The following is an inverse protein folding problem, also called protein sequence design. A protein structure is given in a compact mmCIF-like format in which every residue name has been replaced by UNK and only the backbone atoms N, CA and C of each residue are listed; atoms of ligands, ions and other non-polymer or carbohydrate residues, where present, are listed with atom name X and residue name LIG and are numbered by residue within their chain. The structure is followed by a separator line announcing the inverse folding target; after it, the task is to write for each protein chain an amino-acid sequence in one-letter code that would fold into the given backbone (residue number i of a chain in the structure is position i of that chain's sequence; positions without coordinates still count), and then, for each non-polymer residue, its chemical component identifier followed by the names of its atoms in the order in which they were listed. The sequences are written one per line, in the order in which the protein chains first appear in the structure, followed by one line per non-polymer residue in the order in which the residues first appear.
data_IF_361803967507
#
_entry.id   IF_361803967507
#
_cell.length_a   1.000
_cell.length_b   1.000
_cell.length_c   1.000
_cell.angle_alpha   90.00
_cell.angle_beta   90.00
_cell.angle_gamma   90.00
#
_symmetry.space_group_name_H-M   'P 1'
#
loop_
_entity.id
_entity.type
_entity.pdbx_description
1 polymer ?
#
# COMPACT_ATOMS: atom_id res chain seq x y z
N UNK A 1 9.68 21.93 -8.88
CA UNK A 1 10.16 22.72 -8.45
C UNK A 1 8.80 23.40 -7.66
N UNK A 2 9.13 24.26 -6.62
CA UNK A 2 7.39 24.81 -5.94
C UNK A 2 6.96 25.92 -6.72
N UNK A 3 5.59 26.44 -7.16
CA UNK A 3 5.42 27.47 -7.35
C UNK A 3 4.68 28.43 -5.85
N UNK A 4 5.27 29.76 -6.40
CA UNK A 4 5.32 30.42 -5.69
C UNK A 4 3.21 31.20 -5.09
N UNK A 5 3.41 30.78 -3.83
CA UNK A 5 1.97 31.07 -3.02
C UNK A 5 1.04 29.91 -3.27
N UNK A 6 1.53 28.70 -3.81
CA UNK A 6 1.06 27.35 -2.82
C UNK A 6 1.60 26.98 -1.55
N UNK A 7 0.94 26.58 -0.78
CA UNK A 7 0.97 25.72 0.61
C UNK A 7 2.07 24.62 0.17
N UNK A 8 2.63 24.15 1.46
CA UNK A 8 3.58 23.07 1.23
C UNK A 8 2.51 21.56 1.58
N UNK A 9 2.96 20.98 1.05
CA UNK A 9 3.00 19.34 1.74
C UNK A 9 4.15 18.81 1.87
N UNK A 10 4.17 17.83 2.62
CA UNK A 10 5.78 17.35 2.93
C UNK A 10 5.80 16.07 2.21
N UNK A 11 4.82 15.24 1.78
CA UNK A 11 4.17 14.19 1.33
C UNK A 11 3.37 13.50 1.23
N UNK A 12 3.12 12.09 0.57
CA UNK A 12 1.73 11.34 1.20
C UNK A 12 2.22 10.56 2.48
N UNK A 13 0.91 10.48 3.24
CA UNK A 13 0.64 9.87 4.84
C UNK A 13 0.20 9.01 4.53
N UNK A 14 -0.63 8.80 4.19
CA UNK A 14 -1.81 7.57 4.36
C UNK A 14 -2.21 7.48 2.66
N UNK A 15 -2.13 5.85 2.74
CA UNK A 15 -2.42 5.06 1.50
C UNK A 15 -3.64 4.31 1.85
N UNK A 16 -4.64 3.82 1.04
CA UNK A 16 -5.92 3.10 1.58
C UNK A 16 -6.29 1.90 0.05
N UNK A 17 -6.47 0.98 0.68
CA UNK A 17 -6.82 0.04 -0.19
C UNK A 17 -8.53 -1.20 0.36
N UNK A 18 -9.27 -1.04 -0.16
CA UNK A 18 -10.48 -1.46 -0.27
C UNK A 18 -10.92 -3.05 0.06
N UNK A 19 -10.71 -3.69 1.35
CA UNK A 19 -10.82 -5.27 1.33
C UNK A 19 -12.29 -5.98 1.46
N UNK A 20 -12.42 -7.25 0.99
CA UNK A 20 -13.46 -7.99 1.50
C UNK A 20 -13.23 -8.44 2.70
N UNK A 21 -12.33 -8.82 3.28
CA UNK A 21 -12.07 -9.74 4.77
C UNK A 21 -10.87 -8.86 5.34
N UNK A 22 -11.12 -8.03 6.25
CA UNK A 22 -10.15 -7.51 6.91
C UNK A 22 -9.20 -8.47 8.05
N UNK A 23 -9.77 -9.70 8.15
CA UNK A 23 -8.49 -10.02 8.76
C UNK A 23 -7.51 -11.20 7.60
N UNK A 24 -8.20 -11.45 6.47
CA UNK A 24 -7.32 -11.93 5.91
C UNK A 24 -6.29 -11.05 5.24
N UNK A 25 -6.92 -9.84 4.84
CA UNK A 25 -5.84 -8.84 4.35
C UNK A 25 -4.77 -8.52 5.59
N UNK A 26 -4.90 -7.92 6.79
CA UNK A 26 -4.27 -8.12 7.55
C UNK A 26 -3.16 -8.99 8.14
N UNK A 27 -3.73 -10.17 7.85
CA UNK A 27 -2.63 -11.32 8.03
C UNK A 27 -1.48 -11.25 6.56
N UNK A 28 -1.80 -10.95 5.45
CA UNK A 28 -1.62 -11.04 4.04
C UNK A 28 -0.56 -9.78 4.31
N UNK A 29 -1.00 -8.46 4.81
CA UNK A 29 0.31 -7.47 4.99
C UNK A 29 1.34 -7.79 6.15
N UNK A 30 0.75 -8.09 7.15
CA UNK A 30 1.59 -8.49 8.21
C UNK A 30 2.41 -9.34 7.81
N UNK A 31 2.33 -10.52 7.69
CA UNK A 31 3.62 -12.00 7.02
C UNK A 31 4.36 -11.61 5.55
N UNK A 32 3.94 -10.69 4.46
CA UNK A 32 4.18 -10.36 3.50
C UNK A 32 5.36 -9.25 3.93
N UNK A 33 4.76 -8.38 4.17
CA UNK A 33 5.71 -6.69 4.53
C UNK A 33 6.21 -6.98 5.84
N UNK A 34 5.66 -7.56 6.75
CA UNK A 34 6.11 -7.68 8.52
C UNK A 34 5.22 -5.92 8.92
N UNK A 35 4.77 -5.29 7.93
CA UNK A 35 3.33 -4.20 8.80
C UNK A 35 2.82 -4.27 10.32
N UNK A 36 3.24 -3.26 11.20
CA UNK A 36 2.54 -3.29 12.46
C UNK A 36 1.42 -2.88 12.32
N UNK A 37 0.48 -3.41 12.84
CA UNK A 37 -0.77 -3.02 12.89
C UNK A 37 -0.78 -1.80 14.46
N UNK A 38 -0.91 -0.56 14.10
CA UNK A 38 -1.72 0.69 14.60
C UNK A 38 -2.82 0.83 15.22
N UNK A 39 -3.69 0.53 14.71
CA UNK A 39 -5.34 0.33 14.44
C UNK A 39 -6.26 -0.58 14.24
N UNK A 40 -6.80 -1.56 14.34
CA UNK A 40 -7.93 -2.18 14.19
C UNK A 40 -9.41 -2.21 14.59
N UNK A 41 -10.47 -1.77 14.34
CA UNK A 41 -11.49 -2.19 14.35
C UNK A 41 -12.35 -2.68 13.36
N UNK A 42 -14.49 -2.81 13.59
CA UNK A 42 -14.54 -3.98 12.39
C UNK A 42 -14.74 -3.15 11.19
N UNK A 43 -14.19 -2.01 10.87
CA UNK A 43 -14.13 -1.12 9.53
C UNK A 43 -12.59 -1.24 8.74
N UNK A 44 -11.97 -1.14 9.35
CA UNK A 44 -10.57 -0.56 8.70
C UNK A 44 -9.67 -1.06 9.92
N UNK A 45 -8.76 -1.50 9.37
CA UNK A 45 -7.10 -1.52 10.06
C UNK A 45 -5.86 -0.62 9.56
N UNK A 46 -5.03 -0.24 10.40
CA UNK A 46 -4.05 0.83 9.70
C UNK A 46 -2.76 0.26 10.07
N UNK A 47 -2.25 0.21 9.29
CA UNK A 47 -0.89 -0.46 9.68
C UNK A 47 0.50 0.50 9.03
N UNK A 48 1.67 0.09 9.72
CA UNK A 48 2.78 0.97 9.50
C UNK A 48 3.76 0.60 8.60
N UNK A 49 3.62 1.23 7.47
CA UNK A 49 4.70 0.90 6.02
C UNK A 49 6.20 1.35 6.29
N UNK A 50 6.35 2.72 6.77
CA UNK A 50 7.71 3.11 7.07
C UNK A 50 7.58 4.74 7.40
N UNK A 51 8.12 5.18 8.16
CA UNK A 51 8.68 6.56 8.98
C UNK A 51 7.70 7.43 8.21
N UNK A 52 6.48 7.95 8.51
CA UNK A 52 5.73 8.80 8.06
C UNK A 52 4.24 8.37 6.71
N UNK A 53 4.78 7.13 7.05
CA UNK A 53 3.55 5.96 5.83
C UNK A 53 2.80 5.43 6.59
N UNK A 54 1.89 5.22 6.42
CA UNK A 54 0.40 4.10 6.81
C UNK A 54 -0.80 3.53 5.53
N UNK A 55 -0.54 2.34 5.80
CA UNK A 55 -1.89 1.83 5.02
C UNK A 55 -3.04 1.30 5.58
N UNK A 56 -4.31 1.92 5.18
CA UNK A 56 -5.25 2.06 5.82
C UNK A 56 -5.75 0.71 4.85
N UNK A 57 -6.53 -0.25 5.25
CA UNK A 57 -7.58 -1.34 5.02
C UNK A 57 -8.51 -0.88 5.21
N UNK A 58 -9.40 -0.87 4.22
CA UNK A 58 -10.95 -0.51 4.56
C UNK A 58 -12.06 -1.34 3.95
N UNK A 59 -12.72 -2.01 4.81
CA UNK A 59 -13.81 -3.10 4.75
C UNK A 59 -14.70 -2.28 3.34
N UNK A 60 -15.17 -3.06 2.46
CA UNK A 60 -15.66 -2.33 1.30
C UNK A 60 -17.27 -2.11 1.62
N UNK A 61 -17.72 -1.10 1.63
CA UNK A 61 -18.80 -0.89 2.01
C UNK A 61 -19.10 -0.11 3.36
N UNK A 62 -18.19 -0.14 4.42
CA UNK A 62 -18.19 -0.20 5.96
C UNK A 62 -18.02 1.34 5.95
N UNK A 63 -17.61 2.53 4.83
CA UNK A 63 -17.16 3.79 5.20
C UNK A 63 -18.23 5.00 4.00
N UNK A 64 -19.11 4.18 4.04
CA UNK A 64 -20.39 4.86 2.88
C UNK A 64 -21.05 5.82 3.62
N UNK A 65 -20.80 5.78 4.98
CA UNK A 65 -21.54 7.27 5.73
C UNK A 65 -20.52 7.74 6.25
N UNK A 66 -20.72 8.92 6.79
CA UNK A 66 -19.93 9.68 7.83
C UNK A 66 -19.54 9.12 9.10
N UNK A 67 -18.48 8.67 8.98
CA UNK A 67 -17.94 8.30 10.35
C UNK A 67 -17.06 9.09 11.67
N UNK A 68 -18.34 8.82 12.82
CA UNK A 68 -17.93 10.02 13.69
C UNK A 68 -16.59 9.79 14.43
N UNK A 69 -15.68 11.12 14.72
CA UNK A 69 -14.59 10.93 16.00
C UNK A 69 -14.96 12.01 17.17
N UNK A 70 -13.98 11.91 18.22
CA UNK A 70 -14.37 13.04 19.20
C UNK A 70 -13.78 14.39 18.84
N UNK A 71 -13.13 14.49 17.52
CA UNK A 71 -13.08 16.08 17.12
C UNK A 71 -14.32 16.48 15.96
N UNK A 72 -15.13 15.05 14.90
CA UNK A 72 -15.62 15.83 14.18
C UNK A 72 -15.99 14.18 13.04
N UNK A 73 -16.20 14.77 12.11
CA UNK A 73 -16.95 13.30 11.11
C UNK A 73 -15.69 13.68 10.40
N UNK A 74 -15.26 11.86 9.90
CA UNK A 74 -14.79 11.67 8.78
C UNK A 74 -15.83 11.83 7.79
N UNK A 75 -15.62 12.39 6.52
CA UNK A 75 -16.30 11.95 5.08
C UNK A 75 -16.30 10.78 4.84
N UNK A 76 -17.52 10.24 3.87
CA UNK A 76 -17.59 9.14 3.21
C UNK A 76 -16.51 8.76 2.38
N UNK A 77 -16.48 7.33 1.79
CA UNK A 77 -15.29 6.83 1.21
C UNK A 77 -15.66 5.26 0.41
N UNK A 78 -15.53 5.25 -0.29
CA UNK A 78 -15.68 3.51 -0.94
C UNK A 78 -14.46 3.57 -2.14
N UNK A 79 -14.72 2.16 -2.40
CA UNK A 79 -14.30 2.15 -3.80
C UNK A 79 -14.58 0.29 -4.20
N UNK A 80 -14.38 0.20 -5.52
CA UNK A 80 -14.42 -1.58 -6.05
C UNK A 80 -13.53 -1.51 -6.67
N UNK A 81 -13.02 -3.08 -7.32
CA UNK A 81 -12.44 -2.87 -8.29
C UNK A 81 -10.95 -3.01 -7.70
N UNK A 82 -10.02 -3.57 -9.15
CA UNK A 82 -8.80 -3.79 -8.78
C UNK A 82 -7.69 -2.37 -7.69
N UNK A 83 -7.12 -2.59 -7.33
CA UNK A 83 -6.78 -0.98 -7.07
C UNK A 83 -5.02 -1.02 -7.19
N UNK A 84 -4.05 -0.12 -7.34
CA UNK A 84 -2.86 -0.96 -7.36
C UNK A 84 -2.20 0.10 -6.68
N UNK A 85 -0.83 -0.33 -5.81
CA UNK A 85 -0.05 0.01 -4.98
C UNK A 85 1.54 -0.28 -4.66
N UNK A 86 2.44 0.81 -5.32
CA UNK A 86 3.82 0.32 -4.86
C UNK A 86 4.44 0.56 -4.12
N UNK A 87 5.36 0.07 -3.19
CA UNK A 87 6.45 0.05 -2.32
C UNK A 87 7.92 0.33 -2.88
N UNK A 88 8.61 1.05 -2.43
CA UNK A 88 9.74 1.76 -2.77
C UNK A 88 10.92 0.44 -1.85
N UNK A 89 11.87 -0.32 -2.64
CA UNK A 89 12.65 -0.97 -2.13
C UNK A 89 13.93 -0.35 -2.80
N UNK A 90 15.06 -0.71 -2.04
CA UNK A 90 16.60 -0.89 -1.65
C UNK A 90 16.96 -1.90 -3.32
N UNK A 91 17.79 -1.27 -4.04
CA UNK A 91 17.97 -2.32 -5.12
C UNK A 91 18.54 -3.61 -4.54
N UNK A 92 19.31 -3.80 -3.88
CA UNK A 92 19.60 -4.81 -2.94
C UNK A 92 18.67 -5.83 -2.58
N UNK A 93 17.44 -4.97 -2.23
CA UNK A 93 15.99 -6.11 -1.57
C UNK A 93 14.98 -6.65 -2.96
N UNK A 94 15.88 -6.49 -3.96
CA UNK A 94 14.75 -7.15 -5.54
C UNK A 94 15.34 -8.74 -5.33
N UNK A 95 15.97 -9.46 -5.47
CA UNK A 95 16.33 -11.52 -5.32
C UNK A 95 16.06 -11.18 -3.82
N UNK A 96 15.86 -10.84 -3.01
CA UNK A 96 15.31 -11.39 -1.47
C UNK A 96 13.84 -10.94 -1.72
N UNK A 97 13.24 -9.69 -2.36
CA UNK A 97 11.93 -9.62 -2.05
C UNK A 97 11.26 -10.98 -3.08
N UNK A 98 12.17 -10.99 -4.49
CA UNK A 98 11.21 -12.36 -5.25
C UNK A 98 11.45 -13.94 -4.47
N UNK A 99 12.68 -14.05 -3.62
CA UNK A 99 12.63 -15.50 -3.22
C UNK A 99 11.45 -15.38 -2.38
N UNK A 100 11.08 -13.88 -1.43
CA UNK A 100 10.22 -13.92 -0.20
C UNK A 100 8.72 -14.39 -0.45
N UNK A 101 8.59 -13.98 -1.23
CA UNK A 101 7.45 -13.66 -2.66
C UNK A 101 6.80 -15.30 -2.89
N UNK A 102 7.92 -15.86 -3.39
CA UNK A 102 8.42 -17.60 -3.68
C UNK A 102 8.09 -18.55 -2.45
N UNK A 103 8.66 -18.14 -1.25
CA UNK A 103 8.88 -19.05 -0.10
C UNK A 103 7.45 -18.48 0.40
N UNK A 104 6.58 -17.73 -0.02
CA UNK A 104 5.14 -17.84 0.85
C UNK A 104 4.12 -18.26 0.03
N UNK A 105 4.70 -18.68 -1.34
CA UNK A 105 3.51 -19.00 -2.02
C UNK A 105 3.15 -17.77 -2.94
N UNK A 106 3.47 -16.27 -3.14
CA UNK A 106 3.18 -15.75 -4.12
C UNK A 106 3.55 -15.43 -4.82
N UNK A 107 2.77 -15.24 -5.99
CA UNK A 107 2.76 -15.62 -7.76
C UNK A 107 3.65 -14.32 -7.92
N UNK A 108 4.77 -14.35 -8.43
CA UNK A 108 5.18 -13.27 -9.04
C UNK A 108 4.48 -13.15 -10.82
N UNK A 109 3.45 -12.15 -10.98
CA UNK A 109 2.78 -11.78 -11.72
C UNK A 109 3.82 -11.56 -13.15
N UNK A 110 4.68 -10.60 -12.99
CA UNK A 110 5.69 -9.68 -13.85
C UNK A 110 6.67 -9.51 -13.04
N UNK A 111 8.10 -9.30 -13.72
CA UNK A 111 8.93 -8.51 -13.70
C UNK A 111 9.62 -7.83 -15.05
N UNK A 112 9.76 -6.45 -14.50
CA UNK A 112 10.02 -5.31 -15.27
C UNK A 112 11.59 -4.49 -14.95
N UNK A 113 12.58 -4.52 -15.91
CA UNK A 113 13.26 -3.47 -16.24
C UNK A 113 12.90 -2.50 -17.07
N UNK A 114 13.04 -1.56 -15.99
CA UNK A 114 12.75 -0.14 -16.76
C UNK A 114 14.25 0.46 -16.79
N UNK A 115 14.15 1.34 -18.27
CA UNK A 115 15.14 1.93 -18.96
C UNK A 115 16.01 2.25 -18.54
N UNK A 116 15.81 3.46 -17.36
CA UNK A 116 16.52 3.83 -16.55
C UNK A 116 17.50 3.09 -15.30
N UNK A 117 17.40 1.65 -14.83
CA UNK A 117 17.75 0.58 -14.77
C UNK A 117 16.86 0.27 -13.10
N UNK A 118 15.83 0.73 -12.75
CA UNK A 118 15.21 0.02 -11.98
C UNK A 118 14.31 -0.70 -12.40
N UNK A 119 14.13 -1.92 -11.13
CA UNK A 119 13.47 -3.01 -11.44
C UNK A 119 12.09 -3.04 -10.69
N UNK A 120 11.04 -3.58 -11.04
CA UNK A 120 9.51 -3.90 -10.18
C UNK A 120 9.45 -5.42 -10.51
N UNK A 121 8.89 -5.83 -9.42
CA UNK A 121 7.96 -7.23 -9.15
C UNK A 121 6.62 -7.01 -8.76
N UNK A 122 5.81 -7.58 -9.89
CA UNK A 122 4.15 -7.33 -9.38
C UNK A 122 3.78 -8.77 -9.04
N UNK A 123 2.86 -8.71 -8.03
CA UNK A 123 1.85 -9.66 -7.32
C UNK A 123 0.51 -9.06 -6.87
N UNK A 124 -0.12 -10.16 -6.25
CA UNK A 124 -1.93 -9.85 -6.06
C UNK A 124 -1.43 -9.97 -4.63
N UNK A 125 -2.66 -8.92 -3.85
CA UNK A 125 -2.85 -9.60 -2.77
C UNK A 125 -4.30 -10.45 -2.81
N UNK A 126 -4.77 -10.71 -1.26
CA UNK A 126 -6.22 -11.88 -1.16
C UNK A 126 -7.59 -11.08 -1.96
N UNK A 127 -7.57 -9.90 -2.48
CA UNK A 127 -8.01 -9.33 -3.11
C UNK A 127 -8.09 -9.30 -4.67
N UNK A 128 -6.84 -9.64 -4.97
CA UNK A 128 -6.94 -9.21 -6.41
C UNK A 128 -6.13 -8.01 -6.75
N UNK A 129 -5.81 -6.93 -5.79
CA UNK A 129 -4.76 -5.61 -5.90
C UNK A 129 -3.36 -5.77 -6.71
N UNK A 130 -3.26 -5.14 -7.60
CA UNK A 130 -2.13 -5.50 -8.15
C UNK A 130 -0.65 -4.29 -6.96
N UNK A 131 0.15 -5.56 -6.87
CA UNK A 131 0.72 -4.89 -6.04
C UNK A 131 2.17 -4.75 -6.75
N UNK A 132 3.27 -3.76 -6.11
CA UNK A 132 4.38 -3.96 -6.97
C UNK A 132 5.51 -3.10 -5.80
N UNK A 133 6.81 -3.60 -5.36
CA UNK A 133 7.70 -3.93 -5.10
C UNK A 133 9.16 -3.27 -6.41
N UNK A 134 9.49 -1.90 -5.91
CA UNK A 134 10.12 -1.03 -7.17
C UNK A 134 11.48 -0.48 -6.51
N UNK A 135 12.51 -0.85 -7.15
CA UNK A 135 13.84 0.20 -6.92
C UNK A 135 13.88 1.24 -7.51
N UNK A 136 14.93 2.34 -6.74
CA UNK A 136 15.44 3.32 -8.03
C UNK A 136 15.26 3.36 -9.21
N UNK A 137 15.15 4.41 -10.06
CA UNK A 137 15.54 4.41 -11.54
C UNK A 137 14.19 3.96 -12.45
N UNK A 138 13.53 4.20 -11.64
CA UNK A 138 12.07 4.12 -12.06
C UNK A 138 11.07 5.61 -12.41
N UNK A 139 11.19 6.52 -11.72
CA UNK A 139 10.46 7.68 -12.23
C UNK A 139 12.19 8.96 -11.81
N UNK A 140 11.37 10.38 -12.54
CA UNK A 140 12.55 11.22 -12.58
C UNK A 140 13.13 11.66 -11.04
N UNK A 141 12.13 11.55 -9.84
CA UNK A 141 12.71 11.99 -8.57
C UNK A 141 12.88 10.52 -7.60
N UNK A 142 12.98 9.72 -8.44
CA UNK A 142 13.08 7.92 -7.69
C UNK A 142 14.24 7.07 -8.56
#
# INVERSE_FOLDING_TARGET
MRMSGIPRISGVLETSLYVADLDTSQRFYASIFGFETFMRDGRMCAMGVAPNQVLLLFLRGASRSPSPTPGGQIPPHDANGDQHLCFAIPRSEVEPWAQHLSARGVVIESRIKWPKGGISLYFRDPDGHSLEVACQGLWPNY
#
